data_IF_030551080183
#
_entry.id   IF_030551080183
#
_cell.length_a   1.000
_cell.length_b   1.000
_cell.length_c   1.000
_cell.angle_alpha   90.00
_cell.angle_beta   90.00
_cell.angle_gamma   90.00
#
_symmetry.space_group_name_H-M   'P 1'
#
loop_
_entity.id
_entity.type
_entity.pdbx_description
1 polymer ?
#
# COMPACT_ATOMS: atom_id res chain seq x y z
N UNK A 1 15.27 -0.15 -39.82
CA UNK A 1 14.34 -0.60 -38.62
C UNK A 1 13.92 0.57 -37.65
N UNK A 2 14.74 0.96 -37.25
CA UNK A 2 15.03 2.92 -35.82
C UNK A 2 13.63 2.93 -36.99
N UNK A 3 12.96 3.54 -37.65
CA UNK A 3 11.70 4.39 -38.36
C UNK A 3 10.39 3.69 -37.39
N UNK A 4 10.65 2.41 -37.84
CA UNK A 4 9.44 2.16 -36.87
C UNK A 4 9.45 2.00 -35.69
N UNK A 5 10.39 1.90 -34.85
CA UNK A 5 10.37 2.12 -33.31
C UNK A 5 9.97 3.40 -32.65
N UNK A 6 10.11 4.59 -33.51
CA UNK A 6 9.59 6.00 -33.28
C UNK A 6 8.12 5.69 -33.61
N UNK A 7 7.80 5.46 -34.56
CA UNK A 7 6.59 6.14 -35.10
C UNK A 7 5.38 4.97 -33.83
N UNK A 8 6.04 3.75 -33.44
CA UNK A 8 5.22 2.80 -32.40
C UNK A 8 5.65 4.03 -31.36
N UNK A 9 6.49 4.42 -30.69
CA UNK A 9 6.24 5.35 -29.49
C UNK A 9 5.39 6.50 -29.83
N UNK A 10 5.31 7.10 -30.86
CA UNK A 10 4.16 8.57 -31.19
C UNK A 10 2.86 7.55 -31.07
N UNK A 11 2.49 6.68 -31.89
CA UNK A 11 0.89 6.11 -31.68
C UNK A 11 0.86 5.65 -30.16
N UNK A 12 1.81 4.97 -29.48
CA UNK A 12 1.64 4.38 -28.12
C UNK A 12 1.19 6.11 -27.18
N UNK A 13 2.28 7.13 -27.78
CA UNK A 13 2.00 8.13 -26.63
C UNK A 13 0.39 8.93 -26.84
N UNK A 14 0.16 9.05 -27.91
CA UNK A 14 -1.30 9.31 -28.67
C UNK A 14 -2.58 8.52 -28.03
N UNK A 15 -2.14 7.21 -27.87
CA UNK A 15 -3.30 6.47 -27.58
C UNK A 15 -3.37 6.27 -25.74
N UNK A 16 -2.38 6.55 -25.39
CA UNK A 16 -2.16 6.84 -23.72
C UNK A 16 -2.51 8.24 -23.79
N UNK A 17 -2.15 9.34 -24.31
CA UNK A 17 -3.09 10.89 -23.94
C UNK A 17 -4.64 10.43 -24.16
N UNK A 18 -4.99 10.08 -25.26
CA UNK A 18 -6.79 9.81 -25.52
C UNK A 18 -7.37 9.28 -24.21
N UNK A 19 -6.29 8.02 -23.43
CA UNK A 19 -7.33 7.40 -22.48
C UNK A 19 -7.44 8.21 -21.16
N UNK A 20 -6.20 9.57 -21.18
CA UNK A 20 -6.22 9.98 -19.71
C UNK A 20 -7.45 11.36 -19.97
N UNK A 21 -7.76 11.74 -21.30
CA UNK A 21 -8.80 12.06 -21.46
C UNK A 21 -10.17 11.79 -21.58
N UNK A 22 -10.50 10.43 -21.66
CA UNK A 22 -11.61 9.43 -21.71
C UNK A 22 -12.10 9.23 -20.16
N UNK A 23 -10.99 9.24 -19.07
CA UNK A 23 -10.67 9.01 -18.01
C UNK A 23 -10.95 10.34 -17.17
N UNK A 24 -10.91 11.36 -17.50
CA UNK A 24 -11.33 12.57 -17.39
C UNK A 24 -12.88 12.92 -16.93
N UNK A 25 -12.99 12.67 -18.26
CA UNK A 25 -14.24 13.04 -18.69
C UNK A 25 -15.25 12.03 -18.03
N UNK A 26 -15.01 10.45 -17.54
CA UNK A 26 -16.06 9.80 -16.86
C UNK A 26 -15.54 10.28 -15.49
N UNK A 27 -14.58 11.06 -14.53
CA UNK A 27 -14.81 11.21 -13.11
C UNK A 27 -16.03 12.26 -13.37
N UNK A 28 -15.67 13.22 -14.54
CA UNK A 28 -16.76 14.59 -14.83
C UNK A 28 -17.66 14.10 -14.84
N UNK A 29 -18.29 13.11 -15.63
CA UNK A 29 -19.79 12.68 -15.62
C UNK A 29 -20.26 11.50 -14.55
N UNK A 30 -19.52 10.92 -13.89
CA UNK A 30 -19.77 10.22 -12.93
C UNK A 30 -20.25 11.56 -11.61
N UNK A 31 -20.20 12.57 -11.95
CA UNK A 31 -20.03 13.64 -10.91
C UNK A 31 -19.12 13.99 -9.61
N UNK A 32 -17.55 12.68 -9.64
CA UNK A 32 -16.85 12.81 -9.01
C UNK A 32 -16.21 14.29 -9.23
N UNK A 33 -15.86 15.15 -8.08
CA UNK A 33 -14.97 16.04 -8.50
C UNK A 33 -14.02 16.56 -7.37
N UNK A 34 -12.83 16.64 -7.91
CA UNK A 34 -11.55 16.97 -7.03
C UNK A 34 -11.92 18.46 -6.48
N UNK A 35 -12.45 18.70 -6.04
CA UNK A 35 -12.73 20.58 -4.97
C UNK A 35 -11.13 21.11 -5.18
N UNK A 36 -10.32 20.83 -4.50
CA UNK A 36 -8.72 21.71 -5.23
C UNK A 36 -8.55 22.23 -6.78
N UNK A 37 -8.80 20.87 -7.41
CA UNK A 37 -8.29 21.18 -8.96
C UNK A 37 -9.66 22.32 -9.17
N UNK A 38 -10.58 21.95 -9.41
CA UNK A 38 -11.82 22.98 -10.02
C UNK A 38 -11.62 23.87 -9.08
N UNK A 39 -11.27 24.67 -7.52
CA UNK A 39 -11.22 25.46 -7.53
C UNK A 39 -10.19 26.53 -7.57
N UNK A 40 -8.81 25.98 -8.34
CA UNK A 40 -7.60 26.02 -9.18
C UNK A 40 -8.52 26.78 -10.49
N UNK A 41 -8.70 25.44 -11.15
CA UNK A 41 -9.18 26.22 -12.42
C UNK A 41 -10.91 27.18 -12.50
N UNK A 42 -11.35 27.35 -11.30
CA UNK A 42 -11.95 28.53 -11.53
C UNK A 42 -11.39 29.99 -10.91
N UNK A 43 -10.67 30.14 -9.98
CA UNK A 43 -9.53 31.21 -10.24
C UNK A 43 -8.76 31.71 -11.23
N UNK A 44 -8.51 30.83 -11.92
CA UNK A 44 -8.05 30.72 -13.34
C UNK A 44 -8.82 31.23 -14.58
N UNK A 45 -9.90 31.05 -14.27
CA UNK A 45 -10.99 31.28 -15.26
C UNK A 45 -11.51 32.93 -14.89
N UNK A 46 -10.91 33.42 -13.94
CA UNK A 46 -11.50 34.57 -13.38
C UNK A 46 -13.04 34.57 -12.73
N UNK A 47 -13.57 33.67 -12.58
CA UNK A 47 -14.94 33.05 -12.12
C UNK A 47 -16.01 32.56 -13.65
N UNK A 48 -15.38 32.60 -14.96
CA UNK A 48 -15.86 32.24 -15.83
C UNK A 48 -16.09 30.61 -16.10
N UNK A 49 -17.17 30.15 -15.54
CA UNK A 49 -17.46 28.63 -15.37
C UNK A 49 -16.94 28.19 -16.85
N UNK A 50 -17.26 28.62 -18.21
CA UNK A 50 -16.98 27.62 -19.54
C UNK A 50 -15.56 27.65 -19.40
N UNK A 51 -15.07 28.30 -18.91
CA UNK A 51 -13.53 28.41 -19.37
C UNK A 51 -12.78 27.54 -17.83
N UNK A 52 -13.21 27.56 -16.85
CA UNK A 52 -13.34 26.94 -15.52
C UNK A 52 -13.08 25.31 -16.08
N UNK A 53 -14.57 25.10 -16.84
CA UNK A 53 -14.54 23.87 -17.24
C UNK A 53 -13.51 22.99 -17.73
N UNK A 54 -12.86 23.86 -19.19
CA UNK A 54 -11.89 23.85 -19.81
C UNK A 54 -10.37 23.57 -19.04
N UNK A 55 -10.88 24.47 -18.21
CA UNK A 55 -9.40 24.28 -17.59
C UNK A 55 -9.21 23.06 -16.13
N UNK A 56 -10.71 22.41 -16.06
CA UNK A 56 -10.56 21.50 -15.22
C UNK A 56 -9.96 20.06 -15.80
N UNK A 57 -10.66 20.01 -17.24
CA UNK A 57 -10.14 19.45 -17.81
C UNK A 57 -8.86 19.03 -18.04
N UNK A 58 -8.34 19.99 -18.19
CA UNK A 58 -6.42 19.87 -18.45
C UNK A 58 -6.24 19.34 -17.59
N UNK A 59 -6.34 20.40 -16.13
CA UNK A 59 -5.72 19.67 -14.51
C UNK A 59 -5.99 17.93 -13.83
N UNK A 60 -7.40 17.80 -14.31
CA UNK A 60 -7.51 16.41 -14.43
C UNK A 60 -6.42 15.60 -15.37
N UNK A 61 -6.60 15.92 -16.72
CA UNK A 61 -5.57 14.92 -17.54
C UNK A 61 -4.30 14.69 -16.98
N UNK A 62 -3.52 16.36 -16.48
CA UNK A 62 -2.64 16.35 -15.86
C UNK A 62 -2.33 15.15 -14.37
N UNK A 63 -3.50 15.69 -13.84
CA UNK A 63 -3.23 15.06 -12.41
C UNK A 63 -3.24 13.56 -12.27
N UNK A 64 -3.77 12.84 -13.29
CA UNK A 64 -4.10 11.36 -13.63
C UNK A 64 -3.02 10.57 -14.25
N UNK A 65 -1.97 11.58 -15.04
CA UNK A 65 -0.44 11.24 -16.05
C UNK A 65 0.42 11.50 -14.41
N UNK A 66 0.05 12.32 -13.55
CA UNK A 66 1.04 12.57 -12.33
C UNK A 66 1.09 11.21 -11.64
N UNK A 67 -0.21 10.50 -11.36
CA UNK A 67 -0.54 9.67 -10.21
C UNK A 67 -0.20 8.31 -11.27
N UNK A 68 -0.67 8.40 -11.82
CA UNK A 68 0.51 6.72 -12.84
C UNK A 68 2.01 7.00 -12.54
N UNK A 69 2.56 8.05 -13.10
CA UNK A 69 4.18 8.67 -12.87
C UNK A 69 4.45 8.10 -11.28
N UNK A 70 3.51 8.50 -10.37
CA UNK A 70 4.28 8.52 -8.95
C UNK A 70 3.82 6.85 -8.54
N UNK A 71 3.10 6.24 -9.32
CA UNK A 71 2.53 4.81 -9.09
C UNK A 71 3.64 4.01 -9.34
N UNK A 72 4.16 4.24 -10.99
CA UNK A 72 5.51 3.72 -11.83
C UNK A 72 6.87 3.72 -10.81
N UNK A 73 6.57 4.92 -10.35
CA UNK A 73 8.24 5.26 -9.74
C UNK A 73 8.11 4.86 -7.80
N UNK A 74 6.82 4.73 -7.61
CA UNK A 74 6.70 3.87 -6.14
C UNK A 74 6.86 2.36 -6.61
N UNK A 75 6.83 2.05 -7.84
CA UNK A 75 6.77 0.41 -8.18
C UNK A 75 8.60 0.24 -8.11
N UNK A 76 9.35 1.14 -8.92
CA UNK A 76 10.65 1.34 -9.10
C UNK A 76 11.63 1.25 -7.96
N UNK A 77 11.20 1.90 -7.12
CA UNK A 77 11.68 2.58 -5.28
C UNK A 77 11.35 1.91 -4.55
N UNK A 78 10.33 1.30 -4.30
CA UNK A 78 10.09 0.06 -3.77
C UNK A 78 11.17 -0.88 -4.41
N UNK A 79 12.18 -1.55 -3.29
CA UNK A 79 12.86 -2.38 -3.85
C UNK A 79 11.56 -3.67 -3.84
N UNK A 80 11.28 -4.93 -4.76
CA UNK A 80 10.46 -5.77 -4.64
C UNK A 80 10.70 -5.89 -3.39
N UNK A 81 9.28 -5.82 -2.63
CA UNK A 81 9.10 -6.20 -1.08
C UNK A 81 9.70 -7.86 -1.27
N UNK A 82 10.80 -8.20 -1.11
CA UNK A 82 10.97 -9.30 -0.84
C UNK A 82 9.84 -9.49 0.03
N UNK A 83 8.87 -10.67 -0.36
CA UNK A 83 7.87 -11.25 0.39
C UNK A 83 8.46 -11.51 1.65
N UNK A 84 7.74 -10.52 2.79
CA UNK A 84 7.76 -10.82 3.82
C UNK A 84 7.10 -12.63 3.75
N UNK A 85 8.02 -13.49 3.52
CA UNK A 85 8.27 -14.65 4.06
C UNK A 85 8.06 -14.46 5.76
N UNK A 86 6.86 -14.16 6.05
CA UNK A 86 6.84 -14.39 7.46
C UNK A 86 7.72 -15.20 7.89
N UNK A 87 8.99 -14.43 9.04
CA UNK A 87 10.29 -15.42 9.23
C UNK A 87 9.22 -17.04 9.85
N UNK A 88 9.31 -18.15 8.94
CA UNK A 88 8.62 -18.82 8.84
C UNK A 88 8.26 -19.00 10.70
N UNK A 89 6.42 -18.92 10.77
CA UNK A 89 5.72 -18.98 11.54
C UNK A 89 6.55 -19.89 12.63
N UNK A 90 7.40 -19.43 13.61
CA UNK A 90 8.00 -20.43 14.77
C UNK A 90 8.07 -21.22 14.60
N UNK A 91 8.04 -22.72 13.92
CA UNK A 91 7.62 -23.74 13.52
C UNK A 91 7.80 -24.36 15.00
N UNK A 92 7.24 -24.32 16.07
CA UNK A 92 6.91 -24.71 17.53
C UNK A 92 6.90 -26.98 17.12
N UNK A 93 7.79 -27.16 17.17
CA UNK A 93 8.05 -28.68 16.89
C UNK A 93 7.12 -29.20 18.35
N UNK A 94 6.53 -30.69 17.94
CA UNK A 94 5.64 -30.95 19.13
C UNK A 94 5.79 -30.77 20.47
N UNK A 95 6.93 -31.16 20.80
CA UNK A 95 7.88 -31.17 22.44
C UNK A 95 7.43 -29.63 23.00
N UNK A 96 7.88 -28.46 21.80
CA UNK A 96 7.58 -27.19 22.13
C UNK A 96 5.99 -26.75 22.76
N UNK A 97 5.08 -26.98 21.36
CA UNK A 97 3.72 -26.61 21.20
C UNK A 97 2.90 -27.62 22.77
N UNK A 98 2.96 -28.61 23.37
CA UNK A 98 3.06 -29.22 24.11
C UNK A 98 3.49 -28.39 25.60
N UNK A 99 4.68 -28.15 25.39
CA UNK A 99 5.42 -26.77 26.95
C UNK A 99 4.35 -25.61 26.43
N UNK A 100 3.80 -25.40 25.85
CA UNK A 100 3.51 -24.47 25.69
C UNK A 100 2.12 -23.98 26.18
N UNK A 101 1.13 -25.07 25.80
CA UNK A 101 0.02 -25.31 26.48
C UNK A 101 0.04 -25.85 28.12
N UNK A 102 1.10 -26.43 28.53
CA UNK A 102 1.05 -26.83 29.96
C UNK A 102 1.41 -25.98 30.73
N UNK A 103 2.10 -24.70 29.85
CA UNK A 103 2.22 -23.69 30.95
C UNK A 103 1.95 -22.35 30.81
N UNK A 104 0.91 -22.73 29.91
CA UNK A 104 -0.31 -20.97 29.08
C UNK A 104 0.67 -19.96 28.48
N UNK A 105 1.83 -20.70 28.02
CA UNK A 105 1.97 -19.83 26.84
C UNK A 105 1.91 -19.22 25.85
N UNK A 106 1.75 -18.39 25.42
CA UNK A 106 1.25 -17.98 23.69
C UNK A 106 1.97 -17.14 22.93
N UNK A 107 1.67 -17.16 21.74
CA UNK A 107 2.88 -16.26 20.83
C UNK A 107 1.85 -15.48 20.13
N UNK A 108 2.21 -13.91 20.01
CA UNK A 108 1.37 -12.76 19.55
C UNK A 108 1.95 -12.55 17.95
N UNK A 109 2.52 -12.80 17.50
CA UNK A 109 3.34 -12.98 16.46
C UNK A 109 4.49 -11.68 16.23
N UNK A 110 4.69 -11.40 17.56
CA UNK A 110 6.01 -10.34 18.02
C UNK A 110 6.53 -10.82 19.18
N UNK A 111 6.17 -10.99 20.18
CA UNK A 111 6.49 -11.89 21.60
C UNK A 111 5.75 -13.02 22.06
N UNK A 112 6.59 -13.41 22.62
CA UNK A 112 5.86 -15.12 23.70
C UNK A 112 5.01 -14.27 25.29
N UNK A 113 4.16 -14.47 25.42
CA UNK A 113 3.02 -14.15 26.61
C UNK A 113 2.92 -15.31 27.45
N UNK A 114 3.30 -14.69 28.81
CA UNK A 114 2.85 -15.85 29.66
C UNK A 114 2.26 -14.97 31.23
N UNK A 115 0.88 -14.60 31.02
CA UNK A 115 0.18 -13.99 32.05
C UNK A 115 0.06 -12.32 31.69
N UNK A 116 0.82 -11.69 32.76
CA UNK A 116 0.97 -10.14 32.24
C UNK A 116 2.69 -10.27 31.94
N UNK A 117 3.10 -11.18 31.37
CA UNK A 117 4.94 -11.07 31.15
C UNK A 117 5.24 -11.54 29.76
N UNK A 118 6.27 -10.63 29.21
CA UNK A 118 6.09 -10.72 27.61
C UNK A 118 7.81 -10.93 27.65
N UNK A 119 8.31 -11.85 27.12
CA UNK A 119 9.49 -12.39 26.59
C UNK A 119 9.87 -12.32 25.01
N UNK A 120 10.89 -11.88 24.62
CA UNK A 120 11.78 -11.88 23.15
C UNK A 120 11.88 -13.62 22.42
N UNK A 121 12.38 -14.51 23.46
CA UNK A 121 12.15 -16.10 22.80
C UNK A 121 11.10 -17.12 24.13
N UNK A 122 11.01 -17.82 23.33
CA UNK A 122 10.15 -19.07 23.67
C UNK A 122 11.07 -19.78 24.63
N UNK A 123 11.90 -20.21 24.92
CA UNK A 123 13.09 -20.55 26.42
C UNK A 123 12.65 -19.48 27.47
N UNK A 124 12.69 -18.26 27.71
CA UNK A 124 12.76 -17.62 28.66
C UNK A 124 11.56 -17.56 29.27
N UNK A 125 10.28 -17.47 28.14
CA UNK A 125 8.39 -17.83 28.67
C UNK A 125 8.61 -18.86 29.13
N UNK A 126 9.03 -20.12 28.95
CA UNK A 126 8.86 -21.52 29.08
C UNK A 126 9.42 -21.37 30.63
N UNK A 127 10.44 -20.87 31.08
CA UNK A 127 11.47 -20.99 32.38
C UNK A 127 10.83 -20.27 32.88
N UNK A 128 10.35 -19.39 32.78
CA UNK A 128 9.56 -18.06 33.86
C UNK A 128 8.43 -18.86 33.92
N UNK A 129 7.42 -19.60 33.64
CA UNK A 129 6.22 -20.37 33.37
C UNK A 129 6.47 -21.60 34.15
N UNK A 130 7.47 -22.20 33.80
CA UNK A 130 7.64 -23.40 34.48
C UNK A 130 7.81 -23.36 36.31
N UNK A 131 8.79 -22.37 36.66
CA UNK A 131 9.05 -22.03 38.18
C UNK A 131 8.00 -20.98 38.42
N UNK A 132 6.81 -20.41 37.67
CA UNK A 132 5.83 -20.45 38.30
C UNK A 132 5.04 -21.18 38.46
N UNK A 133 4.66 -22.78 37.74
CA UNK A 133 3.95 -23.10 37.84
C UNK A 133 4.43 -24.12 39.61
N UNK A 134 5.64 -24.25 39.95
CA UNK A 134 6.26 -25.11 40.78
C UNK A 134 6.16 -23.98 42.18
N UNK A 135 5.79 -22.85 41.94
CA UNK A 135 5.74 -21.61 43.07
C UNK A 135 4.20 -21.92 43.34
N UNK A 136 3.33 -22.58 42.66
CA UNK A 136 2.04 -22.82 42.92
C UNK A 136 1.38 -23.75 43.35
N UNK A 137 2.59 -24.86 43.13
CA UNK A 137 1.71 -26.24 43.52
C UNK A 137 2.34 -26.91 44.97
#
# INVERSE_FOLDING_TARGET
MIWKIFKDKIVLDRVKDAAFYDAAVEEIASGARRSGLWAKALVEANGEERIAKLNYLKLLVLALKDEVYIADRIRETTPPHESIKQPPEPQFHGTQQEQMQRYGVSYNGRYFECGEMHFDQLNDALAYAAHKHRSKA
#
